data_IF_993892766047
#
_entry.id   IF_993892766047
#
_cell.length_a   1.000
_cell.length_b   1.000
_cell.length_c   1.000
_cell.angle_alpha   90.00
_cell.angle_beta   90.00
_cell.angle_gamma   90.00
#
_symmetry.space_group_name_H-M   'P 1'
#
loop_
_entity.id
_entity.type
_entity.pdbx_description
1 polymer ?
#
# COMPACT_ATOMS: atom_id res chain seq x y z
N UNK A 1 17.56 -13.95 -30.91
CA UNK A 1 15.63 -12.86 -30.22
C UNK A 1 15.28 -13.90 -29.23
N UNK A 2 15.68 -13.95 -28.10
CA UNK A 2 14.61 -14.11 -27.05
C UNK A 2 12.91 -13.91 -26.74
N UNK A 3 12.72 -14.73 -26.92
CA UNK A 3 11.21 -14.86 -26.99
C UNK A 3 10.33 -15.25 -25.51
N UNK A 4 10.81 -14.40 -24.69
CA UNK A 4 9.94 -14.33 -23.27
C UNK A 4 8.78 -13.75 -23.19
N UNK A 5 8.04 -14.67 -23.06
CA UNK A 5 6.43 -14.51 -22.73
C UNK A 5 6.40 -14.70 -21.17
N UNK A 6 6.37 -13.34 -21.01
CA UNK A 6 6.54 -12.71 -18.90
C UNK A 6 4.77 -13.07 -19.02
N UNK A 7 3.97 -14.40 -18.36
CA UNK A 7 2.78 -14.61 -17.33
C UNK A 7 3.28 -13.72 -16.77
N UNK A 8 2.20 -12.32 -16.62
CA UNK A 8 2.07 -11.59 -14.96
C UNK A 8 1.38 -13.20 -13.84
N UNK A 9 1.60 -13.59 -13.35
CA UNK A 9 1.44 -13.76 -12.11
C UNK A 9 -0.08 -14.12 -11.53
N UNK A 10 -1.13 -14.30 -10.93
CA UNK A 10 -2.09 -14.06 -10.07
C UNK A 10 -1.85 -14.12 -8.53
N UNK A 11 -0.66 -13.53 -8.55
CA UNK A 11 -0.76 -13.38 -6.81
C UNK A 11 -0.72 -12.09 -6.47
N UNK A 12 -1.43 -11.69 -5.39
CA UNK A 12 -1.49 -10.34 -4.75
C UNK A 12 -1.11 -9.30 -5.46
N UNK A 13 -1.81 -8.41 -6.12
CA UNK A 13 -1.56 -7.68 -7.42
C UNK A 13 -2.17 -6.31 -6.81
N UNK A 14 -1.34 -5.35 -6.78
CA UNK A 14 -1.93 -4.19 -6.08
C UNK A 14 -2.87 -3.49 -7.06
N UNK A 15 -2.45 -3.89 -8.56
CA UNK A 15 -3.25 -3.22 -9.58
C UNK A 15 -5.04 -3.87 -9.21
N UNK A 16 -5.11 -5.03 -8.66
CA UNK A 16 -6.32 -5.82 -8.05
C UNK A 16 -7.15 -5.12 -7.20
N UNK A 17 -5.98 -4.56 -6.05
CA UNK A 17 -6.40 -4.08 -5.13
C UNK A 17 -6.92 -2.35 -5.14
N UNK A 18 -6.06 -1.59 -5.87
CA UNK A 18 -6.54 -0.40 -6.52
C UNK A 18 -8.10 -0.45 -7.12
N UNK A 19 -8.87 -1.16 -7.51
CA UNK A 19 -9.89 -1.00 -7.81
C UNK A 19 -11.15 -0.72 -6.54
N UNK A 20 -10.65 -0.91 -5.54
CA UNK A 20 -11.19 -0.65 -4.15
C UNK A 20 -11.54 0.79 -3.80
N UNK A 21 -10.22 1.41 -4.84
CA UNK A 21 -10.05 2.96 -4.26
C UNK A 21 -10.59 4.35 -5.52
N UNK A 22 -11.60 3.25 -6.93
CA UNK A 22 -12.40 3.78 -7.87
C UNK A 22 -12.97 4.35 -7.29
N UNK A 23 -12.92 5.86 -7.27
CA UNK A 23 -13.99 7.02 -6.64
C UNK A 23 -15.04 6.64 -8.22
N UNK A 24 -15.06 6.55 -9.58
CA UNK A 24 -16.09 6.13 -10.02
C UNK A 24 -15.51 5.70 -11.21
N UNK A 25 -16.72 4.93 -12.67
CA UNK A 25 -15.96 4.61 -13.63
C UNK A 25 -14.79 5.19 -14.29
N UNK A 26 -13.91 4.17 -14.92
CA UNK A 26 -13.22 5.03 -15.87
C UNK A 26 -13.93 6.02 -17.08
N UNK A 27 -12.74 7.00 -17.35
CA UNK A 27 -13.95 7.67 -18.43
C UNK A 27 -12.74 7.92 -18.85
N UNK A 28 -13.31 7.35 -20.56
CA UNK A 28 -12.70 7.70 -21.66
C UNK A 28 -12.22 8.73 -22.62
N UNK A 29 -11.55 9.08 -22.44
CA UNK A 29 -10.93 10.93 -22.69
C UNK A 29 -10.17 10.78 -24.58
N UNK A 30 -10.47 12.00 -24.64
CA UNK A 30 -10.14 12.43 -26.22
C UNK A 30 -8.73 13.44 -25.98
N UNK A 31 -7.31 12.65 -26.08
CA UNK A 31 -6.49 13.58 -26.67
C UNK A 31 -6.39 14.31 -27.58
N UNK A 32 -5.64 15.65 -27.65
CA UNK A 32 -5.11 16.16 -28.72
C UNK A 32 -3.61 15.66 -29.32
N UNK A 33 -4.56 16.24 -31.03
CA UNK A 33 -3.17 15.65 -31.62
C UNK A 33 -3.83 14.17 -31.83
N UNK A 34 -3.90 13.35 -31.31
CA UNK A 34 -4.19 11.94 -31.75
C UNK A 34 -4.87 11.55 -32.89
N UNK A 35 -5.72 12.23 -33.36
CA UNK A 35 -6.43 12.32 -35.08
C UNK A 35 -5.23 12.27 -36.27
N UNK A 36 -4.19 13.02 -35.95
CA UNK A 36 -3.61 13.23 -36.75
C UNK A 36 -2.66 12.07 -36.62
N UNK A 37 -2.06 11.65 -35.41
CA UNK A 37 -1.57 10.40 -35.56
C UNK A 37 -1.87 8.96 -36.35
N UNK A 38 -3.45 8.68 -35.90
CA UNK A 38 -4.47 7.63 -36.40
C UNK A 38 -4.70 7.66 -37.73
N UNK A 39 -4.31 9.32 -38.43
CA UNK A 39 -4.60 9.54 -39.95
C UNK A 39 -2.98 9.18 -40.59
N UNK A 40 -1.69 9.74 -39.73
CA UNK A 40 -0.59 9.08 -40.32
C UNK A 40 -0.13 7.87 -40.47
N UNK A 41 -0.06 7.22 -39.47
CA UNK A 41 0.34 5.84 -38.85
C UNK A 41 -0.80 4.62 -39.23
N UNK A 42 -1.81 4.95 -39.36
CA UNK A 42 -2.91 3.70 -39.34
C UNK A 42 -2.93 3.58 -38.36
N UNK A 43 -2.65 4.10 -36.91
CA UNK A 43 -2.62 3.92 -35.45
C UNK A 43 -4.25 4.18 -34.72
N UNK A 44 -4.50 3.60 -33.84
CA UNK A 44 -5.57 3.41 -33.37
C UNK A 44 -4.77 3.60 -31.76
N UNK A 45 -6.03 4.63 -31.29
CA UNK A 45 -5.33 4.64 -29.61
C UNK A 45 -6.18 4.35 -28.57
N UNK A 46 -6.19 3.85 -27.30
CA UNK A 46 -7.18 3.99 -26.35
C UNK A 46 -6.57 4.83 -25.20
N UNK A 47 -8.01 5.66 -24.36
CA UNK A 47 -7.25 6.60 -23.59
C UNK A 47 -8.19 6.53 -22.66
N UNK A 48 -7.96 6.43 -21.25
CA UNK A 48 -9.07 6.07 -19.89
C UNK A 48 -8.79 6.97 -18.74
N UNK A 49 -9.24 7.57 -18.16
CA UNK A 49 -8.84 8.31 -17.01
C UNK A 49 -9.57 7.77 -15.33
N UNK A 50 -8.49 7.32 -14.65
CA UNK A 50 -9.35 6.64 -13.52
C UNK A 50 -9.11 7.75 -12.33
N UNK A 51 -9.49 7.76 -11.20
CA UNK A 51 -10.06 8.91 -10.58
C UNK A 51 -9.48 7.61 -9.27
N UNK A 52 -8.62 8.04 -8.41
CA UNK A 52 -8.45 6.78 -7.14
C UNK A 52 -8.70 7.62 -6.14
N UNK A 53 -9.19 7.12 -5.05
CA UNK A 53 -9.45 7.69 -3.40
C UNK A 53 -8.12 7.02 -2.47
N UNK A 54 -6.79 7.22 -2.62
CA UNK A 54 -6.40 6.44 -1.64
C UNK A 54 -6.11 7.06 -0.18
N UNK A 55 -5.59 6.67 0.83
CA UNK A 55 -5.71 6.77 2.10
C UNK A 55 -5.25 8.50 2.39
N UNK A 56 -3.85 8.41 1.77
CA UNK A 56 -2.89 9.21 1.72
C UNK A 56 -3.05 10.43 1.02
N UNK A 57 -4.06 10.05 0.04
CA UNK A 57 -4.67 11.11 -1.22
C UNK A 57 -4.90 10.75 -2.41
N UNK A 58 -4.89 11.71 -3.82
CA UNK A 58 -5.84 11.40 -4.56
C UNK A 58 -4.92 10.68 -6.08
N UNK A 59 -5.02 9.69 -6.38
CA UNK A 59 -4.19 8.89 -7.49
C UNK A 59 -4.90 9.48 -8.91
N UNK A 60 -4.17 10.55 -9.60
CA UNK A 60 -4.97 10.42 -11.40
C UNK A 60 -3.87 9.28 -12.32
N UNK A 61 -4.68 8.25 -12.75
CA UNK A 61 -4.25 7.39 -13.74
C UNK A 61 -4.58 7.94 -14.85
N UNK A 62 -3.79 8.26 -16.03
CA UNK A 62 -3.86 8.26 -17.07
C UNK A 62 -3.91 6.92 -18.09
N UNK A 63 -4.20 6.41 -18.14
CA UNK A 63 -3.69 5.41 -19.32
C UNK A 63 -3.83 5.37 -20.71
N UNK A 64 -2.78 4.94 -21.66
CA UNK A 64 -2.79 5.08 -23.07
C UNK A 64 -2.16 4.19 -23.49
N UNK A 65 -3.03 3.38 -24.46
CA UNK A 65 -2.59 2.54 -25.37
C UNK A 65 -2.95 2.67 -26.98
N UNK A 66 -1.65 2.91 -27.34
CA UNK A 66 -1.34 2.86 -28.75
C UNK A 66 -1.26 1.70 -29.93
N UNK A 67 -2.23 1.41 -30.82
CA UNK A 67 -2.18 0.17 -31.24
C UNK A 67 -1.69 0.45 -32.92
N UNK A 68 -0.47 -0.11 -33.07
CA UNK A 68 0.24 0.21 -34.38
C UNK A 68 0.29 -1.32 -35.43
N UNK A 69 0.55 -0.86 -36.46
CA UNK A 69 0.95 -2.42 -37.30
C UNK A 69 2.26 -2.81 -37.36
N UNK A 70 2.17 -4.26 -37.64
CA UNK A 70 3.56 -4.62 -37.34
C UNK A 70 4.60 -4.63 -38.87
N UNK A 71 3.94 -3.56 -39.45
CA UNK A 71 5.29 -3.25 -40.71
C UNK A 71 5.39 -1.95 -40.09
N UNK A 72 5.06 -1.05 -38.80
CA UNK A 72 5.59 0.44 -38.75
C UNK A 72 7.36 0.34 -38.58
N UNK A 73 8.10 1.12 -39.08
CA UNK A 73 9.26 1.84 -38.78
C UNK A 73 9.83 1.67 -37.61
N UNK A 74 11.08 1.25 -36.40
CA UNK A 74 11.27 1.76 -35.31
C UNK A 74 11.26 3.13 -35.21
N UNK A 75 11.58 4.01 -36.57
CA UNK A 75 11.91 5.70 -36.31
C UNK A 75 10.55 6.14 -36.15
N UNK A 76 9.63 5.61 -36.70
CA UNK A 76 8.18 5.82 -36.96
C UNK A 76 7.53 5.20 -35.17
N UNK A 77 7.68 4.26 -34.76
CA UNK A 77 7.50 3.96 -33.18
C UNK A 77 8.01 5.55 -32.14
N UNK A 78 9.39 5.48 -32.67
CA UNK A 78 9.83 6.47 -31.52
C UNK A 78 8.60 7.98 -32.10
N UNK A 79 8.42 8.30 -33.05
CA UNK A 79 7.54 9.79 -33.47
C UNK A 79 6.16 9.16 -32.80
N UNK A 80 5.59 8.59 -32.60
CA UNK A 80 4.52 8.04 -32.29
C UNK A 80 4.22 8.29 -30.55
N UNK A 81 5.16 7.41 -30.43
CA UNK A 81 5.33 7.57 -28.94
C UNK A 81 6.02 9.59 -28.36
N UNK A 82 6.51 10.09 -28.91
CA UNK A 82 6.72 11.31 -28.51
C UNK A 82 5.40 11.74 -28.64
N UNK A 83 4.73 11.61 -30.16
CA UNK A 83 3.57 12.47 -30.09
C UNK A 83 2.65 11.86 -28.93
N UNK A 84 2.37 10.95 -29.11
CA UNK A 84 1.04 10.24 -27.86
C UNK A 84 1.50 10.91 -26.41
N UNK A 85 2.45 11.24 -25.81
CA UNK A 85 3.13 11.34 -24.79
C UNK A 85 2.99 13.18 -24.78
N UNK A 86 3.03 13.79 -25.36
CA UNK A 86 2.75 15.10 -25.64
C UNK A 86 1.70 15.57 -25.46
N UNK A 87 0.38 14.62 -26.29
CA UNK A 87 -1.00 14.89 -26.77
C UNK A 87 -1.63 14.77 -24.98
N UNK A 88 -0.72 13.89 -24.23
CA UNK A 88 -1.46 13.34 -23.07
C UNK A 88 -1.17 14.68 -21.89
N UNK A 89 0.08 15.40 -22.15
CA UNK A 89 0.72 16.39 -21.39
C UNK A 89 -0.12 17.65 -21.43
N UNK A 90 -0.50 17.81 -22.45
CA UNK A 90 -1.33 18.73 -23.13
C UNK A 90 -2.59 18.58 -22.38
N UNK A 91 -3.19 17.42 -22.50
CA UNK A 91 -4.50 17.25 -22.26
C UNK A 91 -4.20 17.04 -20.48
N UNK A 92 -3.40 17.17 -19.47
CA UNK A 92 -3.43 17.04 -18.28
C UNK A 92 -2.75 18.51 -18.30
N UNK A 93 -2.46 19.45 -19.20
CA UNK A 93 -2.40 20.91 -18.74
C UNK A 93 -4.20 21.65 -19.09
N UNK A 94 -4.81 21.04 -19.68
CA UNK A 94 -5.92 21.82 -19.63
C UNK A 94 -6.81 20.92 -18.52
N UNK A 95 -6.90 19.86 -18.61
CA UNK A 95 -7.48 19.11 -16.99
C UNK A 95 -7.28 19.79 -15.85
N UNK A 96 -5.55 20.41 -15.41
CA UNK A 96 -5.57 21.16 -14.33
C UNK A 96 -6.67 22.95 -14.37
N UNK A 97 -5.96 23.06 -15.38
CA UNK A 97 -6.52 25.04 -15.41
C UNK A 97 -8.30 24.70 -15.53
N UNK A 98 -8.65 23.44 -15.55
CA UNK A 98 -10.09 23.74 -15.46
C UNK A 98 -10.57 23.29 -13.97
N UNK A 99 -9.64 22.27 -13.59
CA UNK A 99 -9.69 21.64 -11.98
C UNK A 99 -8.62 22.46 -10.95
N UNK A 100 -8.89 23.95 -10.56
CA UNK A 100 -8.42 24.88 -9.36
C UNK A 100 -7.83 23.62 -8.54
N UNK A 101 -6.60 23.74 -8.08
CA UNK A 101 -5.88 23.14 -7.19
C UNK A 101 -6.92 22.96 -5.81
N UNK A 102 -7.33 21.60 -5.82
CA UNK A 102 -7.81 21.21 -4.72
C UNK A 102 -6.40 20.78 -3.54
N UNK A 103 -7.01 21.11 -2.34
CA UNK A 103 -6.12 21.19 -1.17
C UNK A 103 -5.44 19.93 -0.91
N UNK A 104 -6.32 18.93 -1.40
CA UNK A 104 -5.61 17.46 -1.00
C UNK A 104 -4.28 16.94 -2.15
N UNK A 105 -3.34 16.64 -1.36
CA UNK A 105 -2.05 16.11 -2.02
C UNK A 105 -2.85 15.19 -3.08
N UNK A 106 -2.57 15.28 -4.40
CA UNK A 106 -2.22 14.34 -6.05
C UNK A 106 -1.58 13.55 -6.43
N UNK A 107 -1.17 13.10 -6.80
CA UNK A 107 -0.35 12.21 -7.82
C UNK A 107 -0.90 12.29 -9.23
N UNK A 108 -0.29 12.40 -10.56
CA UNK A 108 -0.69 12.49 -11.44
C UNK A 108 0.04 11.54 -12.32
N UNK A 109 -0.26 10.67 -12.90
CA UNK A 109 0.80 9.54 -13.55
C UNK A 109 -0.34 9.05 -14.78
N UNK A 110 0.79 8.98 -15.80
CA UNK A 110 0.48 8.64 -17.19
C UNK A 110 1.09 6.91 -17.00
N UNK A 111 0.39 6.03 -17.43
CA UNK A 111 0.96 4.55 -18.11
C UNK A 111 0.56 4.68 -19.29
N UNK A 112 1.77 4.13 -19.95
CA UNK A 112 1.67 4.46 -21.74
C UNK A 112 2.38 2.99 -22.28
N UNK A 113 1.59 2.21 -23.57
CA UNK A 113 1.42 0.92 -23.74
C UNK A 113 1.29 1.47 -25.16
N UNK A 114 2.68 0.35 -25.72
CA UNK A 114 2.40 0.56 -27.31
C UNK A 114 2.26 -1.08 -27.53
N UNK A 115 1.02 -1.46 -28.52
CA UNK A 115 0.53 -2.70 -29.04
C UNK A 115 0.28 -3.14 -30.34
N UNK A 116 1.31 -3.74 -30.76
CA UNK A 116 1.16 -4.42 -32.58
C UNK A 116 0.34 -5.39 -33.01
N UNK A 117 -0.31 -4.95 -33.87
CA UNK A 117 -1.47 -5.50 -34.69
C UNK A 117 -1.31 -6.21 -35.86
N UNK A 118 -1.77 -7.12 -36.21
CA UNK A 118 -2.04 -7.88 -37.61
C UNK A 118 -2.04 -7.08 -38.83
N UNK A 119 -2.08 -6.92 -39.91
CA UNK A 119 -2.67 -6.27 -40.92
C UNK A 119 -3.99 -6.63 -41.64
N UNK A 120 -4.88 -7.66 -40.89
CA UNK A 120 -6.13 -8.43 -41.40
C UNK A 120 -6.19 -9.19 -39.91
N UNK A 121 -7.36 -9.80 -39.87
CA UNK A 121 -9.04 -10.17 -40.88
C UNK A 121 -9.55 -9.02 -40.86
N UNK A 122 -10.04 -8.74 -42.02
CA UNK A 122 -11.43 -8.35 -42.50
C UNK A 122 -12.56 -9.02 -42.17
N UNK A 123 -13.60 -8.70 -41.38
CA UNK A 123 -14.61 -8.90 -41.51
C UNK A 123 -15.04 -10.15 -42.44
N UNK A 124 -14.59 -11.52 -42.02
CA UNK A 124 -15.51 -12.52 -43.32
C UNK A 124 -16.36 -13.41 -41.91
N UNK A 125 -17.85 -13.40 -41.86
CA UNK A 125 -18.85 -14.24 -41.44
C UNK A 125 -18.78 -14.52 -40.29
N UNK A 126 -20.20 -14.17 -39.92
CA UNK A 126 -21.21 -14.36 -38.24
C UNK A 126 -20.85 -15.68 -38.17
N UNK A 127 -20.91 -16.38 -37.23
CA UNK A 127 -21.05 -17.58 -36.50
C UNK A 127 -19.47 -18.15 -36.67
N UNK A 128 -18.98 -17.71 -35.33
CA UNK A 128 -18.53 -19.01 -34.15
C UNK A 128 -17.91 -18.21 -33.37
N UNK A 129 -18.57 -18.43 -31.75
CA UNK A 129 -18.29 -18.00 -31.00
C UNK A 129 -17.26 -19.12 -30.05
N UNK A 130 -16.02 -18.46 -30.48
CA UNK A 130 -14.18 -18.85 -29.68
C UNK A 130 -13.39 -17.28 -29.83
N UNK A 131 -13.35 -16.80 -28.81
CA UNK A 131 -12.67 -15.42 -29.18
C UNK A 131 -11.68 -15.69 -28.53
N UNK A 132 -10.34 -16.18 -29.07
CA UNK A 132 -8.64 -16.46 -28.85
C UNK A 132 -7.64 -15.49 -29.75
N UNK A 133 -8.85 -14.99 -30.92
CA UNK A 133 -8.04 -14.32 -32.07
C UNK A 133 -7.48 -12.89 -31.24
N UNK A 134 -6.41 -12.63 -31.17
CA UNK A 134 -5.85 -11.27 -31.16
C UNK A 134 -5.37 -10.42 -29.75
N UNK A 135 -4.40 -11.22 -29.00
CA UNK A 135 -3.32 -10.63 -28.42
C UNK A 135 -2.16 -10.31 -29.15
N UNK A 136 -2.37 -8.86 -29.48
CA UNK A 136 -1.65 -7.93 -29.93
C UNK A 136 -0.07 -7.97 -29.29
N UNK A 137 1.02 -8.07 -29.85
CA UNK A 137 2.09 -8.15 -29.44
C UNK A 137 3.04 -6.80 -28.15
N UNK A 138 2.67 -6.75 -27.11
CA UNK A 138 3.10 -5.35 -26.71
C UNK A 138 4.65 -5.05 -27.05
N UNK A 139 5.32 -3.57 -27.03
CA UNK A 139 6.55 -3.11 -27.60
C UNK A 139 7.28 -2.82 -25.51
N UNK A 140 8.06 -3.47 -25.47
CA UNK A 140 8.79 -3.37 -24.29
C UNK A 140 9.57 -1.95 -24.56
N UNK A 141 9.45 -1.17 -23.70
CA UNK A 141 9.72 0.27 -23.82
C UNK A 141 10.28 0.98 -22.42
N UNK A 142 10.60 2.25 -22.09
CA UNK A 142 10.93 2.89 -20.85
C UNK A 142 11.27 3.88 -21.19
N UNK A 143 11.21 5.31 -19.83
CA UNK A 143 11.28 6.44 -19.97
C UNK A 143 12.53 7.20 -18.94
N UNK A 144 13.91 7.17 -19.75
CA UNK A 144 15.11 7.76 -19.69
C UNK A 144 15.15 8.65 -18.91
N UNK A 145 15.54 9.53 -17.85
CA UNK A 145 15.91 10.75 -17.70
C UNK A 145 15.77 12.07 -19.15
N UNK A 146 16.93 11.21 -19.41
CA UNK A 146 17.24 12.20 -21.19
C UNK A 146 15.97 12.46 -21.97
N UNK A 147 15.33 11.25 -21.76
CA UNK A 147 13.64 11.25 -22.62
C UNK A 147 12.91 12.77 -22.38
N UNK A 148 12.95 12.58 -21.30
CA UNK A 148 12.33 13.93 -20.34
C UNK A 148 12.73 15.75 -20.91
N UNK A 149 14.40 15.61 -20.81
CA UNK A 149 14.86 16.52 -20.86
C UNK A 149 15.70 16.47 -22.40
N UNK A 150 15.41 16.26 -23.23
CA UNK A 150 15.90 16.22 -24.60
C UNK A 150 14.83 16.07 -25.66
N UNK A 151 13.96 15.32 -25.23
CA UNK A 151 13.22 15.25 -26.59
C UNK A 151 11.63 15.26 -26.16
N UNK A 152 11.36 15.39 -25.04
CA UNK A 152 10.01 15.75 -24.75
C UNK A 152 10.05 17.59 -24.41
N UNK A 153 11.01 18.32 -23.52
CA UNK A 153 11.15 19.35 -23.58
C UNK A 153 9.94 19.94 -22.29
N UNK A 154 10.13 18.92 -21.09
CA UNK A 154 8.93 19.13 -20.30
C UNK A 154 9.06 20.01 -19.17
N UNK A 155 8.76 21.13 -18.99
CA UNK A 155 8.57 22.20 -17.72
C UNK A 155 7.97 22.02 -16.25
N UNK A 156 8.91 20.98 -16.46
CA UNK A 156 9.14 19.63 -14.55
C UNK A 156 8.71 21.02 -13.99
N UNK A 157 10.14 22.48 -13.58
CA UNK A 157 9.82 22.99 -12.77
C UNK A 157 8.84 23.95 -12.49
N UNK A 158 7.47 24.14 -13.94
CA UNK A 158 6.82 24.94 -13.36
C UNK A 158 5.25 24.66 -13.56
N UNK A 159 5.13 23.48 -13.16
CA UNK A 159 3.73 22.72 -12.40
C UNK A 159 3.73 22.48 -10.96
N UNK A 160 3.27 22.55 -10.45
CA UNK A 160 2.63 22.30 -9.31
C UNK A 160 2.29 20.94 -8.93
N UNK A 161 1.62 19.84 -10.16
CA UNK A 161 1.56 18.84 -9.84
C UNK A 161 2.11 18.24 -11.46
N UNK A 162 2.93 17.74 -11.21
CA UNK A 162 3.54 17.10 -12.51
C UNK A 162 2.46 15.86 -13.03
N UNK A 163 2.97 15.25 -14.06
CA UNK A 163 2.29 14.21 -15.05
C UNK A 163 3.80 13.30 -14.72
N UNK A 164 3.30 12.40 -13.62
CA UNK A 164 4.79 10.81 -13.73
C UNK A 164 4.07 10.43 -14.79
N UNK A 165 5.79 9.97 -15.73
CA UNK A 165 4.93 9.23 -16.57
C UNK A 165 5.79 7.68 -16.59
N UNK A 166 5.34 6.81 -16.97
CA UNK A 166 5.58 5.07 -17.01
C UNK A 166 5.21 4.61 -18.32
N UNK A 167 6.35 3.71 -18.34
CA UNK A 167 5.99 2.72 -19.34
C UNK A 167 5.45 1.71 -18.55
N UNK A 168 4.13 0.80 -19.45
CA UNK A 168 3.74 -0.69 -18.73
C UNK A 168 3.89 -1.68 -18.09
N UNK A 169 5.11 -1.78 -19.01
CA UNK A 169 6.38 -2.46 -17.93
C UNK A 169 6.51 -2.28 -16.66
N UNK A 170 7.21 -0.63 -16.64
CA UNK A 170 7.96 -0.41 -15.71
C UNK A 170 6.53 -0.07 -14.30
N UNK A 171 5.40 0.44 -14.87
CA UNK A 171 4.38 0.12 -14.09
C UNK A 171 3.87 -0.95 -13.08
N UNK A 172 3.61 -2.01 -13.93
CA UNK A 172 3.34 -3.10 -13.61
C UNK A 172 4.52 -3.83 -12.98
N UNK A 173 6.40 -3.88 -13.02
CA UNK A 173 7.11 -4.15 -12.35
C UNK A 173 7.12 -3.56 -11.06
N UNK A 174 6.57 -2.31 -11.11
CA UNK A 174 6.95 -1.02 -9.70
C UNK A 174 5.93 -1.82 -9.14
N UNK A 175 3.98 -1.37 -9.62
CA UNK A 175 3.58 -2.53 -8.47
C UNK A 175 3.98 -4.06 -7.91
N UNK A 176 4.31 -4.32 -8.53
CA UNK A 176 4.42 -5.97 -8.24
C UNK A 176 5.70 -5.86 -6.92
N UNK A 177 6.49 -4.34 -6.74
CA UNK A 177 7.67 -4.76 -6.24
C UNK A 177 7.16 -3.63 -4.73
N UNK A 178 6.25 -2.94 -4.61
CA UNK A 178 5.77 -2.12 -3.67
C UNK A 178 4.62 -2.92 -2.90
N UNK A 179 4.11 -3.73 -3.49
CA UNK A 179 3.16 -4.79 -2.71
C UNK A 179 1.97 -4.44 -2.19
N UNK A 180 2.05 -2.93 -1.69
CA UNK A 180 0.64 -2.29 -1.21
C UNK A 180 0.39 -0.94 -1.49
N UNK A 181 -0.91 -0.27 -1.88
CA UNK A 181 -1.14 0.71 -1.68
C UNK A 181 -0.75 2.07 -1.47
N UNK A 182 -0.19 1.94 -0.23
CA UNK A 182 0.24 2.88 0.68
C UNK A 182 1.78 2.78 0.04
N UNK A 183 2.24 2.04 -0.15
CA UNK A 183 4.12 2.01 -0.71
C UNK A 183 3.82 2.77 -1.92
N UNK A 184 2.73 2.20 -3.02
CA UNK A 184 2.86 3.34 -4.30
C UNK A 184 2.32 4.22 -3.67
N UNK A 185 1.98 4.85 -3.11
CA UNK A 185 1.69 6.57 -2.93
C UNK A 185 2.99 6.94 -2.46
N UNK A 186 3.74 6.45 -1.40
CA UNK A 186 4.98 7.15 -0.70
C UNK A 186 6.01 7.05 -1.55
N UNK A 187 6.12 5.85 -3.00
CA UNK A 187 6.85 5.78 -3.82
C UNK A 187 6.86 7.12 -5.20
N UNK A 188 5.57 7.40 -5.40
CA UNK A 188 5.17 8.17 -6.47
C UNK A 188 5.34 9.78 -5.57
N UNK A 189 5.94 9.76 -4.12
CA UNK A 189 6.32 11.30 -3.74
C UNK A 189 7.23 10.79 -4.02
N UNK A 190 8.31 9.98 -3.66
CA UNK A 190 9.73 9.99 -3.75
C UNK A 190 10.44 10.14 -4.98
N UNK A 191 9.88 9.31 -5.97
CA UNK A 191 10.38 9.64 -7.44
C UNK A 191 9.95 11.48 -8.05
N UNK A 192 8.57 11.94 -7.68
CA UNK A 192 8.39 13.08 -7.89
C UNK A 192 10.09 14.24 -7.40
N UNK A 193 10.07 13.75 -6.23
CA UNK A 193 11.22 14.82 -5.48
C UNK A 193 12.62 14.14 -6.26
N UNK A 194 12.60 13.11 -6.67
CA UNK A 194 13.88 12.75 -7.06
C UNK A 194 14.42 13.36 -8.79
N UNK A 195 13.08 13.41 -9.71
CA UNK A 195 12.64 14.02 -10.98
C UNK A 195 12.88 15.26 -10.76
N UNK A 196 12.51 16.23 -9.88
CA UNK A 196 12.86 17.33 -9.51
C UNK A 196 14.11 17.79 -8.84
N UNK A 197 14.58 17.33 -8.20
CA UNK A 197 16.30 17.04 -8.04
C UNK A 197 16.99 16.79 -9.40
N UNK A 198 16.70 15.86 -9.96
CA UNK A 198 17.31 15.54 -11.37
C UNK A 198 16.94 17.18 -12.50
N UNK A 199 16.14 17.73 -12.80
CA UNK A 199 15.79 18.92 -13.12
C UNK A 199 16.42 19.78 -12.97
N UNK A 200 16.82 20.40 -11.40
CA UNK A 200 17.93 21.15 -10.83
C UNK A 200 19.34 20.87 -10.87
N UNK A 201 19.63 19.62 -11.35
CA UNK A 201 20.93 19.00 -11.38
C UNK A 201 21.67 18.20 -12.73
N UNK A 202 22.48 18.64 -13.45
CA UNK A 202 23.02 18.20 -14.57
C UNK A 202 23.82 16.56 -14.20
N UNK A 203 23.34 16.23 -13.44
CA UNK A 203 24.42 14.72 -12.82
C UNK A 203 23.30 13.90 -13.47
N UNK A 204 23.39 13.38 -14.16
CA UNK A 204 22.84 12.11 -14.94
C UNK A 204 22.95 10.67 -14.50
N UNK A 205 21.86 10.99 -13.63
CA UNK A 205 21.47 9.46 -13.01
C UNK A 205 20.70 9.16 -14.16
N UNK A 206 21.37 8.16 -15.10
CA UNK A 206 20.16 7.36 -16.18
C UNK A 206 20.00 5.75 -14.85
N UNK A 207 19.52 6.04 -13.89
CA UNK A 207 18.78 4.82 -13.27
C UNK A 207 17.42 4.44 -13.81
N UNK A 208 17.76 3.19 -13.93
CA UNK A 208 16.32 2.38 -14.48
C UNK A 208 15.14 2.77 -12.78
N UNK A 209 13.75 2.21 -13.44
CA UNK A 209 12.94 2.33 -12.54
C UNK A 209 13.08 1.55 -11.84
N UNK A 210 13.36 -0.25 -12.00
CA UNK A 210 13.27 -1.03 -11.02
C UNK A 210 14.86 -0.72 -9.95
N UNK A 211 15.38 0.43 -10.54
CA UNK A 211 16.88 0.73 -9.42
C UNK A 211 16.01 2.15 -8.38
N UNK A 212 15.36 2.69 -9.08
CA UNK A 212 14.60 3.89 -8.36
C UNK A 212 13.50 3.03 -6.81
N UNK A 213 13.05 2.17 -7.31
CA UNK A 213 11.87 1.03 -6.43
C UNK A 213 13.08 0.49 -5.56
N UNK A 214 14.01 -0.32 -5.89
CA UNK A 214 14.92 -0.56 -5.20
C UNK A 214 15.49 0.44 -3.64
N UNK A 215 16.09 1.24 -4.30
CA UNK A 215 16.42 2.30 -3.40
C UNK A 215 15.53 2.79 -2.83
N UNK A 216 14.49 3.21 -2.62
CA UNK A 216 13.04 3.66 -2.25
C UNK A 216 13.07 2.53 -1.19
N UNK A 217 12.63 1.54 -1.33
CA UNK A 217 12.48 -0.20 -0.80
C UNK A 217 13.52 -0.25 0.26
N UNK A 218 14.58 0.14 0.05
CA UNK A 218 16.30 -0.23 1.02
C UNK A 218 16.17 1.51 1.76
N UNK A 219 15.41 2.13 1.54
CA UNK A 219 15.83 3.54 2.03
C UNK A 219 15.03 3.69 3.93
N UNK A 220 15.98 3.97 4.46
CA UNK A 220 15.34 4.09 6.28
C UNK A 220 14.10 4.84 6.40
N UNK A 221 13.91 5.55 5.50
CA UNK A 221 12.67 6.87 5.15
C UNK A 221 11.15 5.92 4.93
N UNK A 222 11.70 5.02 4.76
CA UNK A 222 10.34 3.65 4.50
C UNK A 222 9.54 3.16 5.95
N UNK A 223 10.36 3.25 7.04
CA UNK A 223 9.90 3.34 8.27
C UNK A 223 9.70 4.30 8.98
N UNK A 224 9.74 5.53 8.18
CA UNK A 224 8.91 6.76 9.06
C UNK A 224 7.94 6.71 9.71
N UNK A 225 7.09 6.41 8.93
CA UNK A 225 5.50 6.58 9.32
C UNK A 225 5.07 5.31 10.37
N UNK A 226 6.20 4.03 10.50
CA UNK A 226 5.46 3.44 11.57
C UNK A 226 6.30 4.18 12.47
N UNK A 227 7.48 4.53 12.55
CA UNK A 227 8.31 5.11 13.65
C UNK A 227 7.03 5.83 14.58
N UNK A 228 7.14 7.00 13.72
CA UNK A 228 6.24 8.08 13.84
C UNK A 228 4.72 7.40 14.80
N UNK A 229 4.07 6.46 14.20
CA UNK A 229 2.68 5.85 15.26
C UNK A 229 3.24 5.15 16.29
N UNK A 230 4.51 4.07 16.46
CA UNK A 230 5.46 3.94 17.39
C UNK A 230 5.03 4.70 18.60
N UNK A 231 5.96 5.46 18.39
CA UNK A 231 6.18 6.51 19.18
C UNK A 231 4.65 7.29 19.79
N UNK A 232 4.05 7.73 19.38
CA UNK A 232 2.62 7.68 19.35
C UNK A 232 1.72 6.77 20.23
N UNK A 233 1.83 5.66 20.36
CA UNK A 233 1.64 4.85 20.83
C UNK A 233 2.03 4.70 22.06
N UNK A 234 3.53 4.97 22.52
CA UNK A 234 4.16 5.07 23.79
C UNK A 234 4.04 6.07 24.12
N UNK A 235 3.81 7.07 23.67
CA UNK A 235 3.45 8.26 24.26
C UNK A 235 1.83 8.51 25.00
N UNK A 236 0.90 7.68 24.07
CA UNK A 236 -0.50 7.49 24.51
C UNK A 236 -0.46 6.58 26.01
N UNK A 237 0.50 5.74 26.19
CA UNK A 237 0.99 4.63 27.02
C UNK A 237 0.18 3.31 26.54
N UNK A 238 -0.03 3.18 25.48
CA UNK A 238 -0.49 2.13 24.58
C UNK A 238 0.62 1.03 24.30
N UNK A 239 1.62 1.24 24.79
CA UNK A 239 2.55 0.65 24.05
C UNK A 239 4.11 0.96 25.13
N UNK A 240 4.72 -0.16 25.89
CA UNK A 240 5.54 0.31 27.00
C UNK A 240 7.46 1.02 26.61
N UNK A 241 7.51 0.43 25.28
CA UNK A 241 8.72 0.13 24.96
C UNK A 241 8.95 -0.07 23.18
N UNK A 242 9.78 0.79 22.25
CA UNK A 242 9.45 0.54 20.49
C UNK A 242 9.49 -0.57 20.23
N UNK A 243 8.95 -1.00 19.56
CA UNK A 243 9.09 -2.48 18.34
C UNK A 243 10.26 -2.84 17.85
N UNK A 244 10.62 -3.94 18.74
CA UNK A 244 12.00 -4.32 18.61
C UNK A 244 11.93 -4.52 17.19
N UNK A 245 11.41 -5.34 16.32
CA UNK A 245 11.25 -5.45 15.14
C UNK A 245 11.51 -4.36 13.77
N UNK A 246 10.47 -3.01 13.98
CA UNK A 246 10.95 -2.11 14.02
C UNK A 246 12.22 -1.49 14.25
N UNK A 247 12.64 -1.42 15.54
CA UNK A 247 14.20 -1.38 15.18
C UNK A 247 15.18 -1.81 14.07
N UNK A 248 15.08 -3.07 15.00
CA UNK A 248 15.96 -3.80 14.17
C UNK A 248 16.28 -4.14 12.26
N UNK A 249 14.83 -3.56 11.95
CA UNK A 249 14.56 -3.33 10.44
C UNK A 249 14.96 -2.53 10.20
N UNK A 250 14.76 -1.26 11.09
CA UNK A 250 15.67 0.41 10.20
C UNK A 250 17.03 0.89 10.56
N UNK A 251 17.39 -0.25 11.58
CA UNK A 251 19.01 -0.23 11.99
C UNK A 251 19.49 -1.03 10.69
N UNK A 252 19.26 -2.40 10.40
CA UNK A 252 19.13 -2.89 9.45
C UNK A 252 19.89 -2.33 7.71
N UNK A 253 18.65 -1.44 7.49
CA UNK A 253 18.90 -0.96 6.29
C UNK A 253 19.92 0.22 6.25
N UNK A 254 19.79 1.19 7.71
CA UNK A 254 20.58 2.25 8.02
C UNK A 254 21.89 1.79 7.46
N UNK A 255 22.59 0.42 8.03
CA UNK A 255 23.68 -0.20 8.49
C UNK A 255 24.21 -0.74 7.26
N UNK A 256 23.28 -0.75 5.90
CA UNK A 256 23.17 -1.57 4.85
C UNK A 256 23.77 -2.94 5.04
N UNK A 257 23.29 -3.56 6.76
CA UNK A 257 23.67 -4.73 6.77
C UNK A 257 23.24 -6.06 6.06
N UNK A 258 23.73 -7.42 5.93
CA UNK A 258 23.47 -8.39 5.35
C UNK A 258 22.00 -8.71 5.91
N UNK A 259 21.70 -8.93 6.93
CA UNK A 259 20.59 -9.17 7.58
C UNK A 259 18.97 -8.05 6.81
N UNK A 260 19.62 -6.66 6.39
CA UNK A 260 18.62 -6.22 5.70
C UNK A 260 17.59 -6.48 4.49
N UNK A 261 18.32 -7.27 3.33
CA UNK A 261 17.72 -7.88 2.66
C UNK A 261 16.60 -9.16 2.97
N UNK A 262 17.05 -10.00 4.10
CA UNK A 262 16.37 -10.91 4.56
C UNK A 262 14.83 -10.17 5.28
N UNK A 263 15.39 -8.83 5.90
CA UNK A 263 13.68 -8.37 6.80
C UNK A 263 13.18 -7.95 5.50
N UNK A 264 13.72 -7.52 4.06
CA UNK A 264 12.97 -6.99 3.05
C UNK A 264 11.95 -8.17 2.17
N UNK A 265 12.66 -9.40 2.14
CA UNK A 265 11.70 -10.27 1.93
C UNK A 265 10.74 -11.27 2.87
N UNK A 266 11.14 -10.96 4.10
CA UNK A 266 9.91 -11.00 4.99
C UNK A 266 8.88 -10.42 5.04
N UNK A 267 9.15 -8.93 4.89
CA UNK A 267 8.01 -8.00 4.76
C UNK A 267 7.66 -8.27 3.20
N UNK A 268 7.98 -8.71 2.07
CA UNK A 268 7.26 -8.90 0.84
C UNK A 268 6.23 -9.89 1.67
N UNK A 269 7.29 -11.42 1.72
CA UNK A 269 6.10 -12.50 1.78
C UNK A 269 4.84 -12.02 2.31
N UNK A 270 5.11 -11.17 3.40
CA UNK A 270 3.90 -10.85 4.40
C UNK A 270 3.04 -10.00 3.66
N UNK A 271 3.48 -9.29 2.85
CA UNK A 271 2.28 -8.32 2.07
C UNK A 271 1.50 -9.47 1.15
N UNK A 272 2.02 -10.34 0.66
CA UNK A 272 1.55 -11.28 -0.63
C UNK A 272 0.64 -12.05 0.78
N UNK A 273 0.75 -12.92 1.61
CA UNK A 273 0.27 -13.27 2.19
C UNK A 273 -1.40 -12.34 3.30
N UNK A 274 -0.85 -11.23 3.50
CA UNK A 274 -1.82 -10.54 3.86
C UNK A 274 -3.02 -10.19 2.59
N UNK A 275 -1.96 -9.73 1.48
CA UNK A 275 -3.18 -9.40 0.43
C UNK A 275 -4.42 -10.93 0.10
N UNK A 276 -3.39 -11.76 0.03
CA UNK A 276 -4.19 -13.24 -0.39
C UNK A 276 -5.54 -13.70 1.12
N UNK A 277 -4.81 -13.34 2.12
CA UNK A 277 -6.27 -13.25 3.57
C UNK A 277 -7.00 -12.44 3.44
N UNK A 278 -6.68 -11.09 3.14
CA UNK A 278 -7.32 -10.24 3.08
C UNK A 278 -8.53 -9.98 2.03
N UNK A 279 -7.89 -10.34 0.80
CA UNK A 279 -8.88 -10.70 -0.80
C UNK A 279 -9.73 -12.13 0.17
N UNK A 280 -9.76 -13.10 0.71
CA UNK A 280 -10.66 -14.31 0.75
C UNK A 280 -11.31 -13.88 2.20
N UNK A 281 -10.99 -12.82 3.03
CA UNK A 281 -11.89 -12.29 4.20
C UNK A 281 -13.09 -11.78 3.27
N UNK A 282 -12.46 -10.94 2.38
CA UNK A 282 -13.38 -9.96 1.86
C UNK A 282 -14.31 -10.65 0.78
N UNK A 283 -14.05 -11.60 0.23
CA UNK A 283 -14.89 -12.23 -0.43
C UNK A 283 -16.00 -13.01 0.39
N UNK A 284 -15.70 -13.60 1.78
CA UNK A 284 -16.60 -14.54 2.64
C UNK A 284 -16.97 -13.50 3.02
N UNK A 285 -17.28 -12.17 2.91
CA UNK A 285 -17.69 -11.33 4.19
C UNK A 285 -18.60 -10.61 2.71
N UNK A 286 -18.85 -10.91 1.71
CA UNK A 286 -19.48 -10.01 0.04
C UNK A 286 -20.15 -11.08 0.45
N UNK A 287 -19.67 -12.34 -0.05
CA UNK A 287 -21.03 -13.82 0.17
C UNK A 287 -22.43 -13.51 0.69
N UNK A 288 -21.80 -13.40 2.27
CA UNK A 288 -22.63 -13.42 3.34
C UNK A 288 -23.37 -11.79 3.07
N UNK A 289 -23.13 -10.95 2.43
CA UNK A 289 -24.15 -9.85 2.52
C UNK A 289 -24.95 -9.95 1.09
N UNK A 290 -24.34 -10.60 0.09
CA UNK A 290 -25.43 -10.65 -0.81
C UNK A 290 -26.71 -11.51 -0.66
N UNK A 291 -26.29 -12.47 0.15
CA UNK A 291 -27.10 -13.22 0.84
C UNK A 291 -28.21 -12.42 1.45
N UNK A 292 -27.92 -11.10 1.90
CA UNK A 292 -28.83 -10.06 2.67
C UNK A 292 -29.63 -9.49 2.41
N UNK A 293 -31.19 -9.09 2.84
CA UNK A 293 -31.98 -8.50 2.00
C UNK A 293 -31.73 -7.19 2.16
N UNK A 294 -30.86 -6.26 2.82
CA UNK A 294 -30.32 -4.54 2.70
C UNK A 294 -29.16 -4.44 2.02
N UNK A 295 -28.97 -4.66 0.76
CA UNK A 295 -27.60 -4.63 0.10
C UNK A 295 -27.17 -3.55 -0.25
N UNK A 296 -28.34 -2.25 -0.50
CA UNK A 296 -27.84 -0.92 -0.78
C UNK A 296 -27.07 -0.54 0.06
N UNK A 297 -27.50 -0.24 1.44
CA UNK A 297 -26.81 0.52 2.71
C UNK A 297 -24.93 -0.79 3.07
N UNK A 298 -25.33 -1.49 2.49
CA UNK A 298 -24.45 -2.60 3.50
C UNK A 298 -22.84 -2.45 2.23
N UNK A 299 -23.51 -2.63 0.83
CA UNK A 299 -22.36 -1.88 -0.40
C UNK A 299 -21.18 -1.08 0.24
N UNK A 300 -22.25 0.38 0.29
CA UNK A 300 -20.99 1.48 0.76
C UNK A 300 -20.35 0.62 1.84
N UNK A 301 -20.44 0.88 2.91
CA UNK A 301 -20.41 0.39 4.57
C UNK A 301 -18.73 -0.38 4.07
N UNK A 302 -19.01 -1.43 2.86
CA UNK A 302 -18.57 -3.11 2.67
C UNK A 302 -17.38 -2.30 1.88
N UNK A 303 -17.08 -1.78 1.37
CA UNK A 303 -16.27 -0.72 -0.22
C UNK A 303 -15.29 -0.25 1.11
N UNK A 304 -15.78 0.94 2.27
CA UNK A 304 -15.03 1.16 3.09
C UNK A 304 -14.45 0.22 3.83
N UNK A 305 -14.27 -0.67 4.23
CA UNK A 305 -14.22 -2.15 5.05
C UNK A 305 -12.99 -2.60 4.38
N UNK A 306 -13.18 -2.56 2.92
CA UNK A 306 -12.37 -3.64 1.93
C UNK A 306 -11.12 -2.41 1.69
N UNK A 307 -11.20 -1.15 1.77
CA UNK A 307 -10.51 -0.10 2.27
C UNK A 307 -9.59 -0.06 2.75
N UNK A 308 -10.06 0.04 4.61
CA UNK A 308 -9.55 -0.34 5.72
C UNK A 308 -8.16 -1.89 5.73
N UNK A 309 -8.96 -2.64 5.34
CA UNK A 309 -7.82 -3.90 5.20
C UNK A 309 -6.74 -3.73 3.97
N UNK A 310 -7.12 -3.14 2.97
CA UNK A 310 -6.08 -3.23 2.42
C UNK A 310 -4.99 -2.09 2.66
N UNK A 311 -5.54 -0.93 3.31
CA UNK A 311 -4.70 0.57 3.67
C UNK A 311 -3.81 -0.16 4.57
N UNK A 312 -2.72 -1.15 4.95
CA UNK A 312 -1.88 -1.75 5.59
C UNK A 312 -0.03 -0.97 4.88
N UNK A 313 0.56 -0.68 5.62
CA UNK A 313 1.46 -0.62 5.10
C UNK A 313 2.50 -1.87 5.12
N UNK A 314 3.91 -1.91 3.89
CA UNK A 314 5.07 -3.27 4.35
C UNK A 314 4.94 -4.02 6.11
N UNK A 315 5.35 -2.72 6.83
CA UNK A 315 5.43 -2.83 8.34
C UNK A 315 4.20 -3.49 8.93
N UNK A 316 3.21 -3.00 8.67
CA UNK A 316 1.79 -3.49 9.12
C UNK A 316 1.54 -4.70 9.07
N UNK A 317 1.75 -5.16 7.73
CA UNK A 317 1.48 -6.51 6.89
C UNK A 317 2.32 -7.40 7.74
N UNK A 318 3.69 -7.28 7.67
CA UNK A 318 4.69 -7.67 8.80
C UNK A 318 4.58 -8.06 10.11
N UNK A 319 4.06 -7.35 10.82
CA UNK A 319 3.89 -7.27 12.18
C UNK A 319 2.50 -8.16 12.18
N UNK A 320 1.28 -7.97 11.34
CA UNK A 320 0.15 -9.01 11.27
C UNK A 320 0.23 -10.19 11.49
N UNK A 321 0.71 -10.62 9.81
CA UNK A 321 1.87 -11.86 9.16
C UNK A 321 2.34 -12.77 10.66
N UNK A 322 3.49 -12.10 11.29
CA UNK A 322 4.40 -12.10 12.12
C UNK A 322 3.37 -13.05 13.66
N UNK A 323 2.26 -12.29 13.60
CA UNK A 323 1.53 -12.79 14.61
C UNK A 323 0.91 -14.20 14.24
N UNK A 324 0.06 -13.96 13.39
CA UNK A 324 -0.12 -15.59 12.94
C UNK A 324 0.76 -16.74 13.06
N UNK A 325 2.16 -15.98 12.28
CA UNK A 325 2.83 -17.13 12.10
C UNK A 325 3.72 -17.62 14.21
N UNK A 326 3.42 -17.00 14.98
CA UNK A 326 3.76 -17.08 16.37
C UNK A 326 3.50 -18.10 17.17
N UNK A 327 1.65 -18.44 16.43
CA UNK A 327 0.71 -19.16 16.64
C UNK A 327 0.78 -20.44 17.13
N UNK A 328 1.49 -21.60 15.86
CA UNK A 328 1.96 -22.64 15.98
C UNK A 328 3.28 -23.06 17.26
N UNK A 329 3.81 -21.96 17.60
CA UNK A 329 4.89 -22.13 18.37
C UNK A 329 4.35 -21.52 19.66
N UNK A 330 3.42 -21.55 19.94
CA UNK A 330 2.83 -20.98 21.62
C UNK A 330 2.77 -22.55 22.18
N UNK A 331 2.89 -22.36 23.64
CA UNK A 331 2.80 -23.30 24.27
C UNK A 331 1.33 -24.28 23.99
N UNK A 332 0.96 -25.04 23.78
CA UNK A 332 0.01 -26.21 23.53
C UNK A 332 -1.22 -26.11 24.94
N UNK A 333 -0.80 -25.56 25.60
CA UNK A 333 -2.16 -25.39 27.19
C UNK A 333 -2.88 -24.03 26.20
N UNK A 334 -1.72 -22.76 25.70
CA UNK A 334 -2.15 -22.11 25.16
C UNK A 334 -3.14 -21.93 23.59
N UNK A 335 -2.39 -23.03 23.06
CA UNK A 335 -3.58 -23.26 21.64
C UNK A 335 -4.93 -23.92 22.12
N UNK A 336 -4.64 -24.91 23.08
CA UNK A 336 -5.93 -25.48 23.50
C UNK A 336 -6.84 -24.11 23.82
N UNK A 337 -6.71 -23.77 25.07
CA UNK A 337 -7.42 -22.97 25.08
C UNK A 337 -7.58 -21.94 25.00
N UNK A 338 -7.43 -21.33 23.57
CA UNK A 338 -7.49 -19.75 23.42
C UNK A 338 -6.87 -18.73 23.60
N UNK A 339 -6.72 -17.72 23.09
CA UNK A 339 -6.29 -16.87 23.51
C UNK A 339 -6.13 -14.75 22.69
N UNK A 340 -6.00 -13.82 23.22
CA UNK A 340 -6.47 -12.55 22.49
C UNK A 340 -5.24 -12.14 22.16
N UNK A 341 -4.95 -11.15 21.18
CA UNK A 341 -3.78 -10.51 20.89
C UNK A 341 -3.94 -9.60 20.20
N UNK A 342 -4.06 -8.38 21.33
CA UNK A 342 -4.22 -7.03 20.71
C UNK A 342 -2.92 -7.08 19.79
N UNK A 343 -3.17 -6.17 18.47
CA UNK A 343 -1.93 -5.65 17.75
C UNK A 343 -2.67 -3.98 17.03
N UNK A 344 -1.83 -3.03 16.27
CA UNK A 344 -2.38 -1.96 16.18
C UNK A 344 -1.57 -1.82 14.19
N UNK A 345 -2.18 -1.08 13.44
CA UNK A 345 -1.51 -0.50 12.16
C UNK A 345 -0.83 0.37 12.43
N UNK A 346 0.50 0.15 11.79
CA UNK A 346 1.91 1.18 11.59
C UNK A 346 1.34 2.04 10.27
N UNK A 347 0.58 1.85 9.61
CA UNK A 347 -0.27 3.15 8.93
C UNK A 347 -0.91 3.75 9.23
N UNK A 348 -1.63 3.08 10.45
CA UNK A 348 -3.08 4.55 10.91
C UNK A 348 -3.12 4.08 12.63
N UNK A 349 -2.85 5.14 12.88
CA UNK A 349 -2.38 5.30 14.83
C UNK A 349 -4.57 4.88 14.76
N UNK A 350 -5.10 5.24 14.31
CA UNK A 350 -7.00 5.20 14.43
C UNK A 350 -7.22 3.89 14.24
N UNK A 351 -6.43 2.92 13.98
CA UNK A 351 -6.97 1.34 13.60
C UNK A 351 -6.21 0.02 14.44
N UNK A 352 -6.75 -0.58 14.98
CA UNK A 352 -6.58 -1.34 16.22
C UNK A 352 -7.19 -2.50 15.77
N UNK A 353 -6.35 -3.84 15.80
CA UNK A 353 -6.55 -5.46 15.94
C UNK A 353 -7.03 -5.97 16.46
N UNK A 354 -7.51 -6.87 16.69
CA UNK A 354 -7.48 -7.74 18.31
C UNK A 354 -7.72 -8.82 17.28
N UNK A 355 -6.84 -9.98 17.33
CA UNK A 355 -6.96 -10.99 16.91
C UNK A 355 -6.97 -11.87 17.99
N UNK A 356 -8.24 -12.96 17.55
CA UNK A 356 -8.53 -13.90 18.56
C UNK A 356 -8.33 -15.51 17.91
N UNK A 357 -7.30 -15.76 18.90
CA UNK A 357 -7.21 -17.26 17.99
C UNK A 357 -8.33 -18.19 19.18
N UNK A 358 -8.92 -19.06 18.32
CA UNK A 358 -9.39 -19.49 18.89
C UNK A 358 -9.20 -21.08 19.27
N UNK A 359 -9.98 -21.26 20.56
CA UNK A 359 -9.33 -22.59 21.63
C UNK A 359 -9.74 -23.55 20.58
N UNK A 360 -8.84 -25.04 20.65
CA UNK A 360 -8.96 -25.84 19.96
C UNK A 360 -10.08 -27.10 20.59
N UNK A 361 -10.41 -26.75 21.75
CA UNK A 361 -11.60 -27.51 22.96
C UNK A 361 -12.80 -27.17 22.40
N UNK A 362 -13.73 -27.64 21.37
CA UNK A 362 -15.12 -27.45 21.04
C UNK A 362 -16.09 -27.06 22.40
N UNK A 363 -15.80 -27.31 22.93
CA UNK A 363 -16.79 -26.72 24.30
C UNK A 363 -16.21 -25.82 25.12
N UNK A 364 -15.04 -25.11 24.65
CA UNK A 364 -14.02 -24.92 25.43
C UNK A 364 -14.52 -22.79 25.53
N UNK A 365 -14.61 -22.06 26.81
CA UNK A 365 -14.95 -21.11 27.24
C UNK A 365 -14.50 -20.26 25.64
N UNK A 366 -13.71 -20.25 24.87
CA UNK A 366 -12.95 -19.76 24.26
C UNK A 366 -12.77 -20.25 22.92
N UNK A 367 -13.53 -21.31 22.94
CA UNK A 367 -14.09 -21.99 21.34
C UNK A 367 -14.53 -21.41 19.98
N UNK A 368 -14.37 -21.98 18.98
CA UNK A 368 -15.24 -20.49 17.85
C UNK A 368 -16.47 -20.74 18.38
N UNK A 369 -17.05 -21.81 18.03
CA UNK A 369 -18.74 -21.48 18.59
C UNK A 369 -19.53 -20.72 19.39
N UNK A 370 -18.24 -20.20 20.78
CA UNK A 370 -18.59 -19.53 21.67
C UNK A 370 -17.89 -18.26 21.36
N UNK A 371 -17.16 -17.64 20.77
CA UNK A 371 -16.55 -16.73 20.65
C UNK A 371 -17.15 -16.28 19.08
N UNK A 372 -17.38 -16.44 18.27
CA UNK A 372 -17.85 -16.09 16.66
C UNK A 372 -19.27 -14.99 17.02
N UNK A 373 -20.17 -15.82 17.98
CA UNK A 373 -21.16 -14.99 17.47
C UNK A 373 -21.24 -13.42 18.30
N UNK A 374 -19.93 -13.43 19.09
CA UNK A 374 -19.59 -11.86 19.97
C UNK A 374 -18.91 -11.49 19.69
N UNK A 375 -18.15 -11.45 18.06
CA UNK A 375 -17.39 -10.65 17.87
C UNK A 375 -17.47 -9.22 17.44
N UNK A 376 -19.01 -8.66 17.15
CA UNK A 376 -19.22 -7.37 17.00
C UNK A 376 -19.40 -6.83 18.23
N UNK A 377 -19.61 -7.30 19.35
CA UNK A 377 -19.94 -7.27 20.79
C UNK A 377 -18.85 -6.83 21.33
N UNK A 378 -17.58 -7.82 21.35
CA UNK A 378 -16.25 -7.22 21.33
C UNK A 378 -15.81 -6.35 20.70
N UNK A 379 -15.89 -5.95 19.43
CA UNK A 379 -15.27 -5.16 19.13
C UNK A 379 -15.73 -3.87 19.40
N UNK A 380 -17.43 -3.61 20.25
CA UNK A 380 -17.64 -2.47 20.52
C UNK A 380 -17.56 -2.64 21.80
N UNK A 381 -17.01 -3.24 22.33
CA UNK A 381 -16.56 -3.03 23.97
C UNK A 381 -15.05 -2.70 24.27
N UNK A 382 -14.27 -3.19 22.98
CA UNK A 382 -12.89 -2.28 22.49
C UNK A 382 -12.96 -1.17 22.11
N UNK A 383 -13.68 -0.70 21.35
CA UNK A 383 -13.58 0.72 20.69
C UNK A 383 -14.49 1.47 21.84
N UNK A 384 -15.34 0.87 23.15
CA UNK A 384 -15.55 2.38 23.66
C UNK A 384 -14.13 2.44 25.20
N UNK A 385 -13.45 0.99 25.03
CA UNK A 385 -12.60 1.15 26.30
C UNK A 385 -11.31 1.92 26.19
N UNK A 386 -10.69 1.67 24.52
CA UNK A 386 -9.70 1.91 23.94
C UNK A 386 -9.34 4.10 24.34
N UNK A 387 -8.71 3.86 24.85
CA UNK A 387 -8.52 5.45 24.69
C UNK A 387 -7.40 6.23 23.98
N UNK A 388 -8.15 5.74 23.07
CA UNK A 388 -7.49 6.72 21.56
C UNK A 388 -8.37 7.91 20.93
N UNK A 389 -7.34 9.07 20.48
CA UNK A 389 -8.50 10.20 20.82
C UNK A 389 -8.74 10.43 18.76
N UNK A 390 -8.25 9.77 18.69
CA UNK A 390 -7.60 9.14 16.85
C UNK A 390 -8.14 7.91 16.55
N UNK A 391 -8.87 6.97 17.00
CA UNK A 391 -9.49 5.99 17.03
C UNK A 391 -10.78 6.24 16.01
N UNK A 392 -10.45 5.56 14.65
CA UNK A 392 -11.41 5.23 13.57
C UNK A 392 -12.51 4.09 13.47
N UNK A 393 -11.89 2.81 13.76
CA UNK A 393 -11.85 1.60 13.78
C UNK A 393 -11.28 0.86 14.58
N UNK A 394 -11.94 -0.51 15.17
CA UNK A 394 -11.24 -1.73 15.35
C UNK A 394 -11.80 -2.97 14.45
N UNK A 395 -10.37 -3.29 14.38
CA UNK A 395 -11.16 -4.81 13.35
C UNK A 395 -10.94 -5.90 14.43
N UNK A 396 -11.55 -7.24 14.29
CA UNK A 396 -11.70 -8.15 15.29
C UNK A 396 -10.97 -9.20 14.04
N UNK A 397 -10.24 -10.08 14.70
CA UNK A 397 -10.18 -11.34 13.53
C UNK A 397 -10.24 -12.34 14.23
N UNK A 398 -10.85 -13.15 14.42
CA UNK A 398 -11.65 -14.63 14.95
C UNK A 398 -10.53 -15.48 13.61
N UNK A 399 -10.08 -16.32 14.67
CA UNK A 399 -8.63 -17.05 13.73
C UNK A 399 -8.68 -18.71 14.38
N UNK A 400 -8.92 -19.51 13.11
CA UNK A 400 -9.16 -20.85 13.61
C UNK A 400 -7.83 -21.86 12.75
N UNK A 401 -6.93 -22.41 13.67
CA UNK A 401 -5.96 -22.82 12.92
C UNK A 401 -6.39 -24.82 12.80
N UNK A 402 -6.94 -25.16 11.52
CA UNK A 402 -8.06 -26.56 11.24
C UNK A 402 -6.48 -27.19 10.30
N UNK A 403 -5.99 -28.30 11.39
CA UNK A 403 -5.20 -29.36 10.85
C UNK A 403 -6.24 -30.48 10.54
N UNK A 404 -5.96 -30.42 8.91
CA UNK A 404 -6.89 -31.47 8.56
C UNK A 404 -5.35 -32.50 7.76
N UNK A 405 -5.56 -33.56 8.01
CA UNK A 405 -3.77 -34.93 7.63
C UNK A 405 -3.04 -33.71 7.51
N UNK A 406 -2.17 -33.70 6.71
CA UNK A 406 -0.75 -33.10 6.73
C UNK A 406 -0.93 -31.74 6.53
N UNK A 407 -2.23 -31.10 6.12
CA UNK A 407 -2.17 -29.31 5.92
C UNK A 407 -2.79 -28.96 7.05
N UNK A 408 -2.27 -27.39 7.10
CA UNK A 408 -3.10 -26.48 8.10
C UNK A 408 -3.58 -25.54 7.59
N UNK A 409 -4.62 -25.14 7.62
CA UNK A 409 -5.66 -23.99 7.12
C UNK A 409 -6.00 -23.19 7.99
N UNK A 410 -6.09 -21.76 7.52
CA UNK A 410 -6.44 -20.93 8.76
C UNK A 410 -7.67 -20.32 8.19
N UNK A 411 -8.62 -20.39 9.35
CA UNK A 411 -10.23 -19.67 8.48
C UNK A 411 -10.22 -18.70 9.55
N UNK A 412 -10.55 -17.35 8.85
CA UNK A 412 -10.58 -16.19 9.47
C UNK A 412 -11.99 -15.55 9.65
N UNK A 413 -12.12 -15.47 10.41
CA UNK A 413 -13.52 -14.39 10.67
C UNK A 413 -13.23 -13.09 11.25
N UNK A 414 -13.87 -12.42 10.22
CA UNK A 414 -13.22 -10.73 10.19
C UNK A 414 -14.82 -9.95 10.85
N UNK A 415 -14.70 -9.21 11.22
CA UNK A 415 -15.59 -7.80 11.80
C UNK A 415 -15.03 -6.76 11.92
N UNK A 416 -15.45 -6.04 11.48
CA UNK A 416 -14.72 -4.26 11.81
C UNK A 416 -15.81 -3.37 12.17
N UNK A 417 -15.65 -2.48 13.27
CA UNK A 417 -16.11 -1.95 13.88
C UNK A 417 -15.95 -0.20 13.60
N UNK A 418 -16.34 0.33 12.88
CA UNK A 418 -16.19 2.08 12.89
C UNK A 418 -16.49 2.25 14.37
N UNK A 419 -15.88 3.41 14.60
CA UNK A 419 -15.80 4.00 16.02
C UNK A 419 -16.31 5.96 15.73
N UNK A 420 -17.17 6.10 15.82
CA UNK A 420 -17.82 7.79 15.70
C UNK A 420 -16.98 8.77 16.31
N UNK A 421 -16.57 9.67 15.01
CA UNK A 421 -15.60 10.85 15.45
C UNK A 421 -15.94 11.42 16.84
N UNK A 422 -15.22 11.55 17.57
CA UNK A 422 -15.08 12.06 19.43
C UNK A 422 -14.95 13.38 18.65
N UNK A 423 -16.40 14.16 19.90
CA UNK A 423 -16.41 15.25 19.82
C UNK A 423 -14.82 16.00 20.12
N UNK A 424 -14.93 17.45 19.41
CA UNK A 424 -13.61 18.00 20.59
C UNK A 424 -13.85 18.23 21.88
N UNK A 425 -14.64 17.95 22.34
CA UNK A 425 -14.74 18.00 23.93
C UNK A 425 -14.33 16.67 24.32
N UNK A 426 -14.66 15.64 23.73
CA UNK A 426 -14.59 14.03 24.26
C UNK A 426 -12.87 14.05 24.01
N UNK A 427 -12.70 14.51 22.81
CA UNK A 427 -11.04 14.53 22.81
C UNK A 427 -9.95 14.78 23.19
N UNK A 428 -10.66 16.59 23.97
CA UNK A 428 -9.96 17.28 25.17
C UNK A 428 -9.19 16.24 26.11
N UNK A 429 -10.97 15.62 26.98
CA UNK A 429 -11.18 14.83 28.22
C UNK A 429 -10.68 13.61 27.95
N UNK A 430 -10.49 12.87 26.70
CA UNK A 430 -9.85 11.66 26.34
C UNK A 430 -8.04 12.31 26.84
N UNK A 431 -7.53 13.58 25.73
CA UNK A 431 -6.13 13.49 25.78
C UNK A 431 -5.92 14.19 27.47
N UNK A 432 -7.00 14.74 28.02
CA UNK A 432 -6.90 15.24 29.61
C UNK A 432 -6.61 13.33 30.47
N UNK A 433 -6.96 12.52 30.70
CA UNK A 433 -7.04 11.38 31.04
C UNK A 433 -5.75 10.95 30.58
N UNK A 434 -5.31 10.77 29.24
CA UNK A 434 -3.97 10.24 28.97
C UNK A 434 -2.96 10.97 29.43
N UNK A 435 -2.81 12.51 29.79
CA UNK A 435 -1.86 12.77 30.26
C UNK A 435 -1.80 12.42 31.79
N UNK A 436 -3.08 12.47 32.48
CA UNK A 436 -3.04 12.11 33.98
C UNK A 436 -2.61 11.15 33.94
N UNK A 437 -3.00 9.78 33.41
CA UNK A 437 -2.18 8.21 33.37
C UNK A 437 -1.04 8.16 33.10
N UNK A 438 -0.37 9.68 32.63
CA UNK A 438 1.28 9.33 32.09
C UNK A 438 2.09 9.73 33.68
N UNK A 439 1.59 10.61 34.07
CA UNK A 439 1.62 11.66 35.60
C UNK A 439 1.96 10.47 36.50
N UNK A 440 0.69 9.57 36.62
CA UNK A 440 0.78 8.70 37.87
C UNK A 440 1.94 7.30 37.31
N UNK A 441 1.97 7.01 36.22
CA UNK A 441 2.77 6.29 35.86
C UNK A 441 4.48 6.93 36.18
N UNK A 442 4.79 7.89 36.21
CA UNK A 442 6.04 8.69 36.06
C UNK A 442 6.69 8.31 37.49
N UNK A 443 5.51 8.94 38.15
CA UNK A 443 5.47 9.09 39.75
C UNK A 443 5.51 7.42 40.22
N UNK A 444 5.03 6.33 40.43
CA UNK A 444 5.15 5.50 40.25
C UNK A 444 6.58 4.97 39.92
N UNK A 445 7.23 5.07 39.03
CA UNK A 445 8.47 4.68 38.16
C UNK A 445 9.46 5.69 39.16
N UNK A 446 9.46 6.81 39.29
CA UNK A 446 10.43 7.68 40.14
C UNK A 446 9.93 7.15 42.14
N UNK A 447 8.68 6.58 42.73
CA UNK A 447 8.78 6.26 44.05
C UNK A 447 9.43 4.82 44.30
N UNK A 448 9.66 4.26 43.33
CA UNK A 448 10.43 2.32 42.96
C UNK A 448 12.30 3.71 43.04
N UNK A 449 12.40 3.79 42.35
CA UNK A 449 13.83 4.40 42.60
C UNK A 449 14.04 5.23 43.97
N UNK A 450 13.76 4.86 45.06
CA UNK A 450 14.12 5.74 46.42
C UNK A 450 14.54 4.57 47.04
N UNK A 451 14.00 3.75 47.07
CA UNK A 451 14.32 2.35 48.14
C UNK A 451 15.14 1.63 47.34
N UNK A 452 16.47 1.74 47.24
CA UNK A 452 17.52 0.70 46.96
C UNK A 452 19.33 1.38 46.59
N UNK A 453 19.86 1.89 47.49
CA UNK A 453 21.24 2.33 47.51
C UNK A 453 21.86 1.32 48.75
N UNK A 454 22.97 0.53 48.15
CA UNK A 454 24.22 0.96 48.97
C UNK A 454 25.03 0.66 47.73
N UNK A 455 26.47 1.77 47.86
CA UNK A 455 27.48 1.82 47.51
C UNK A 455 28.34 0.75 46.29
N UNK A 456 28.37 1.04 45.37
CA UNK A 456 29.68 1.18 44.46
C UNK A 456 29.35 1.73 42.87
N UNK A 457 29.28 2.83 43.07
CA UNK A 457 30.06 4.02 41.63
C UNK A 457 30.94 4.33 41.91
N UNK A 458 32.75 3.35 41.74
CA UNK A 458 33.85 3.73 40.94
C UNK A 458 33.86 3.20 40.11
N UNK A 459 33.19 3.29 38.99
CA UNK A 459 33.92 3.22 37.46
C UNK A 459 33.30 3.99 36.59
N UNK A 460 34.09 4.99 35.71
CA UNK A 460 33.94 5.26 33.98
C UNK A 460 32.71 6.67 33.69
N UNK A 461 33.73 7.34 34.37
CA UNK A 461 34.29 8.67 33.25
C UNK A 461 34.87 8.46 32.90
N UNK A 462 35.53 8.98 31.32
CA UNK A 462 35.57 8.94 30.14
C UNK A 462 35.25 8.31 28.71
N UNK A 463 35.25 9.23 27.70
CA UNK A 463 35.72 10.50 27.22
C UNK A 463 34.89 10.72 26.17
N UNK A 464 34.38 12.58 26.06
CA UNK A 464 34.02 12.83 24.85
C UNK A 464 34.55 12.74 23.67
N UNK A 465 33.66 13.62 22.24
CA UNK A 465 34.61 13.44 21.22
C UNK A 465 35.51 14.59 20.86
N UNK A 466 36.41 14.20 19.82
CA UNK A 466 36.73 15.50 19.34
C UNK A 466 36.22 15.80 17.92
N UNK A 467 35.68 17.35 17.98
CA UNK A 467 35.65 18.00 16.59
C UNK A 467 37.22 18.37 15.91
N UNK A 468 37.05 18.21 14.48
CA UNK A 468 38.15 18.52 13.96
C UNK A 468 37.30 19.46 12.27
N UNK A 469 37.42 20.93 12.56
CA UNK A 469 37.37 21.27 11.74
C UNK A 469 38.91 21.71 10.82
N UNK A 470 38.76 21.22 9.66
CA UNK A 470 40.01 22.12 8.81
C UNK A 470 39.56 21.64 7.39
#
# INVERSE_FOLDING_TARGET
MSNSTTVISDWGDVDNELACYLHADAIEIVLPNMPELENTYEAKYDARYYDYRLPLGKLHLLELVVYLLYSISSANVETVRRTAVKSALAWHKIYLSNHKNNQTPTANVLVFDIQFKSASTKAHNLHDKNVQDGIGKRFKHGFAPRYFMEDLIIDISDSLQPLQIFSWHDWHSLLAALQTPCELWRFLAYRLEQLQHTASSPVSSSESEDKIVTQFLNSPALFAPAIAIDNALIKYGLQHEPNSALIAMTLAQKNHSTTAQMYQQHMVQAAILWSQLSTQMIAAVNEKLVASKNKDELGLTFAQWQQQILDESLFSCHELVRTLYRHPKQEQVLQKKGYVVHQHSYESLGRHYVLIFYGQESEGQHSKATIQPNLSKIAQDVATRLPVAELHHIIVLGIDFITEAEDTFIDIDLWIQPVAAMTQRERQLTKQIQRLHQQSQNHDQHSHHSLDEPENSKARQIIQEPKKNL
#
